data_IF_355288272254
#
_entry.id   IF_355288272254
#
_cell.length_a   1.000
_cell.length_b   1.000
_cell.length_c   1.000
_cell.angle_alpha   90.00
_cell.angle_beta   90.00
_cell.angle_gamma   90.00
#
_symmetry.space_group_name_H-M   'P 1'
#
loop_
_entity.id
_entity.type
_entity.pdbx_description
1 polymer ?
#
# COMPACT_ATOMS: atom_id res chain seq x y z
N UNK A 1 -43.02 -46.10 -53.68
CA UNK A 1 -42.84 -44.95 -52.90
C UNK A 1 -43.64 -44.42 -51.74
N UNK A 2 -43.53 -44.51 -50.11
CA UNK A 2 -43.94 -44.28 -49.45
C UNK A 2 -42.31 -44.00 -48.41
N UNK A 3 -42.13 -42.74 -48.83
CA UNK A 3 -40.65 -42.21 -47.96
C UNK A 3 -41.08 -41.18 -47.10
N UNK A 4 -42.58 -40.68 -47.32
CA UNK A 4 -42.96 -39.42 -46.18
C UNK A 4 -42.94 -39.85 -45.32
N UNK A 5 -43.44 -40.76 -44.56
CA UNK A 5 -43.86 -41.20 -43.79
C UNK A 5 -43.02 -41.64 -41.97
N UNK A 6 -41.20 -41.69 -42.77
CA UNK A 6 -40.51 -42.17 -41.86
C UNK A 6 -39.89 -40.83 -41.43
N UNK A 7 -40.11 -39.97 -42.05
CA UNK A 7 -39.21 -38.42 -41.44
C UNK A 7 -40.44 -38.04 -40.29
N UNK A 8 -41.50 -37.84 -39.94
CA UNK A 8 -42.53 -37.13 -39.14
C UNK A 8 -42.39 -37.62 -37.82
N UNK A 9 -41.95 -39.02 -37.76
CA UNK A 9 -41.82 -39.54 -36.35
C UNK A 9 -40.49 -39.53 -35.68
N UNK A 10 -39.68 -39.05 -36.45
CA UNK A 10 -38.23 -38.89 -35.77
C UNK A 10 -38.02 -37.43 -34.98
N UNK A 11 -38.74 -36.17 -35.74
CA UNK A 11 -38.83 -34.74 -35.65
C UNK A 11 -38.98 -34.50 -34.00
N UNK A 12 -40.30 -35.23 -33.53
CA UNK A 12 -40.85 -34.87 -31.91
C UNK A 12 -39.76 -35.57 -30.76
N UNK A 13 -39.38 -36.43 -31.29
CA UNK A 13 -37.82 -37.09 -30.83
C UNK A 13 -36.78 -36.18 -30.70
N UNK A 14 -36.78 -35.34 -31.57
CA UNK A 14 -35.18 -34.71 -31.44
C UNK A 14 -35.52 -33.27 -30.93
N UNK A 15 -36.66 -32.56 -30.96
CA UNK A 15 -37.00 -31.47 -30.01
C UNK A 15 -37.18 -31.72 -28.23
N UNK A 16 -38.06 -32.93 -28.26
CA UNK A 16 -37.52 -33.62 -27.02
C UNK A 16 -36.27 -34.00 -26.01
N UNK A 17 -35.27 -34.45 -27.15
CA UNK A 17 -34.00 -34.79 -27.02
C UNK A 17 -33.37 -33.14 -26.91
N UNK A 18 -33.37 -32.21 -27.26
CA UNK A 18 -32.63 -31.09 -27.27
C UNK A 18 -33.40 -29.93 -26.89
N UNK A 19 -34.86 -30.38 -25.85
CA UNK A 19 -35.53 -29.93 -24.93
C UNK A 19 -34.69 -30.47 -23.20
N UNK A 20 -34.81 -31.73 -23.19
CA UNK A 20 -34.49 -32.62 -22.03
C UNK A 20 -32.53 -32.30 -22.00
N UNK A 21 -31.90 -31.81 -23.05
CA UNK A 21 -30.07 -31.85 -22.80
C UNK A 21 -30.06 -30.32 -23.14
N UNK A 22 -30.61 -29.66 -23.31
CA UNK A 22 -30.84 -27.90 -23.83
C UNK A 22 -30.92 -27.24 -22.36
N UNK A 23 -31.02 -27.81 -21.32
CA UNK A 23 -31.48 -27.52 -20.05
C UNK A 23 -29.89 -27.76 -19.07
N UNK A 24 -29.61 -28.85 -19.47
CA UNK A 24 -27.87 -29.68 -19.03
C UNK A 24 -27.28 -28.52 -19.99
N UNK A 25 -26.93 -28.64 -20.88
CA UNK A 25 -26.12 -27.56 -21.85
C UNK A 25 -25.99 -26.07 -21.50
N UNK A 26 -27.30 -25.35 -20.89
CA UNK A 26 -27.38 -24.15 -20.55
C UNK A 26 -26.41 -23.82 -19.20
N UNK A 27 -26.90 -24.92 -18.41
CA UNK A 27 -26.29 -25.14 -16.76
C UNK A 27 -24.57 -25.26 -16.88
N UNK A 28 -24.46 -26.10 -17.90
CA UNK A 28 -22.98 -26.43 -18.21
C UNK A 28 -22.17 -24.83 -18.56
N UNK A 29 -22.79 -24.75 -19.45
CA UNK A 29 -21.82 -22.82 -20.14
C UNK A 29 -22.17 -22.12 -18.50
N UNK A 30 -23.65 -22.28 -17.51
CA UNK A 30 -23.42 -20.92 -17.09
C UNK A 30 -22.29 -21.64 -15.79
N UNK A 31 -21.99 -22.51 -15.64
CA UNK A 31 -20.76 -22.82 -15.11
C UNK A 31 -19.71 -22.34 -15.00
N UNK A 32 -19.60 -22.82 -16.90
CA UNK A 32 -18.38 -22.33 -17.59
C UNK A 32 -17.96 -20.62 -17.55
N UNK A 33 -18.86 -19.72 -17.40
CA UNK A 33 -19.10 -18.38 -17.23
C UNK A 33 -18.90 -17.82 -15.96
N UNK A 34 -19.22 -18.81 -14.80
CA UNK A 34 -18.82 -18.63 -13.64
C UNK A 34 -17.32 -18.62 -13.08
N UNK A 35 -16.71 -19.66 -13.68
CA UNK A 35 -15.86 -20.22 -13.46
C UNK A 35 -14.73 -19.38 -14.70
N UNK A 36 -14.87 -18.89 -15.69
CA UNK A 36 -14.42 -17.98 -16.56
C UNK A 36 -14.63 -16.76 -15.90
N UNK A 37 -15.63 -16.12 -15.49
CA UNK A 37 -15.55 -14.87 -14.53
C UNK A 37 -14.45 -14.45 -13.29
N UNK A 38 -14.44 -16.10 -12.99
CA UNK A 38 -13.63 -16.12 -11.70
C UNK A 38 -12.19 -16.27 -11.68
N UNK A 39 -12.11 -16.95 -13.01
CA UNK A 39 -10.20 -16.87 -13.48
C UNK A 39 -10.05 -15.40 -13.75
N UNK A 40 -10.88 -14.65 -14.73
CA UNK A 40 -10.60 -13.22 -14.76
C UNK A 40 -10.62 -12.03 -13.70
N UNK A 41 -11.23 -12.18 -13.03
CA UNK A 41 -11.26 -11.65 -11.62
C UNK A 41 -9.87 -11.67 -11.02
N UNK A 42 -9.57 -13.36 -10.65
CA UNK A 42 -8.13 -13.66 -9.89
C UNK A 42 -6.90 -13.02 -11.26
N UNK A 43 -6.89 -13.03 -11.99
CA UNK A 43 -6.43 -12.46 -13.12
C UNK A 43 -5.91 -10.64 -12.83
N UNK A 44 -6.71 -10.31 -13.15
CA UNK A 44 -7.31 -8.60 -12.68
C UNK A 44 -6.56 -8.38 -10.66
N UNK A 45 -6.89 -9.23 -9.99
CA UNK A 45 -6.59 -9.03 -8.98
C UNK A 45 -4.75 -9.23 -8.68
N UNK A 46 -4.33 -10.28 -9.37
CA UNK A 46 -3.19 -10.86 -9.25
C UNK A 46 -1.88 -10.01 -10.03
N UNK A 47 -2.96 -9.02 -11.19
CA UNK A 47 -1.93 -7.85 -11.72
C UNK A 47 -1.63 -6.88 -11.11
N UNK A 48 -3.17 -6.76 -10.44
CA UNK A 48 -2.99 -5.18 -9.32
C UNK A 48 -1.85 -5.64 -8.24
N UNK A 49 -1.82 -6.87 -7.66
CA UNK A 49 -0.95 -7.45 -6.51
C UNK A 49 0.69 -6.93 -7.30
N UNK A 50 0.76 -7.46 -8.46
CA UNK A 50 1.79 -7.18 -9.23
C UNK A 50 2.54 -5.69 -9.30
N UNK A 51 1.54 -5.04 -9.86
CA UNK A 51 1.55 -3.39 -10.24
C UNK A 51 2.24 -2.60 -8.68
N UNK A 52 1.42 -2.72 -7.13
CA UNK A 52 1.51 -2.50 -6.06
C UNK A 52 2.73 -3.02 -5.94
N UNK A 53 3.63 -3.86 -6.16
CA UNK A 53 5.23 -4.78 -5.53
C UNK A 53 5.78 -3.54 -6.33
N UNK A 54 6.14 -3.44 -7.98
CA UNK A 54 6.78 -2.56 -8.34
C UNK A 54 6.43 -1.09 -8.52
N UNK A 55 5.46 -0.63 -7.94
CA UNK A 55 5.18 0.74 -7.28
C UNK A 55 5.96 0.55 -6.12
N UNK A 56 6.17 -0.26 -5.01
CA UNK A 56 6.85 -0.03 -3.76
C UNK A 56 8.40 -0.17 -4.27
N UNK A 57 8.63 -1.39 -5.56
CA UNK A 57 9.88 -1.24 -5.41
C UNK A 57 10.49 0.16 -5.85
N UNK A 58 9.84 0.87 -6.74
CA UNK A 58 10.03 1.99 -7.69
C UNK A 58 10.01 3.63 -6.63
N UNK A 59 9.46 3.24 -5.49
CA UNK A 59 9.41 4.70 -5.16
C UNK A 59 9.26 4.89 -3.79
N UNK A 60 10.06 3.37 -2.79
CA UNK A 60 10.49 3.12 -1.68
C UNK A 60 12.22 3.43 -1.23
N UNK A 61 13.23 3.26 -2.34
CA UNK A 61 14.29 4.14 -2.37
C UNK A 61 14.37 5.68 -1.99
N UNK A 62 13.44 6.42 -2.94
CA UNK A 62 13.53 7.54 -2.69
C UNK A 62 13.07 8.17 -1.51
N UNK A 63 11.83 7.19 -0.98
CA UNK A 63 11.35 7.96 0.35
C UNK A 63 12.53 7.82 1.44
N UNK A 64 12.49 6.69 1.46
CA UNK A 64 14.06 6.26 2.33
C UNK A 64 15.26 7.66 2.30
N UNK A 65 15.31 8.09 1.12
CA UNK A 65 16.44 8.89 1.11
C UNK A 65 15.90 10.63 1.83
N UNK A 66 14.76 10.38 1.55
CA UNK A 66 13.78 11.86 2.39
C UNK A 66 13.84 12.22 3.71
N UNK A 67 13.68 10.38 4.26
CA UNK A 67 13.29 10.15 5.80
C UNK A 67 15.30 10.29 6.16
N UNK A 68 16.21 9.72 5.13
CA UNK A 68 17.21 10.23 5.95
C UNK A 68 17.87 11.53 5.70
N UNK A 69 17.58 12.02 5.15
CA UNK A 69 17.91 13.73 4.98
C UNK A 69 17.42 14.72 6.06
N UNK A 70 15.91 14.16 6.54
CA UNK A 70 15.53 14.72 7.97
C UNK A 70 16.18 14.28 8.70
N UNK A 71 16.51 12.80 8.62
CA UNK A 71 17.56 12.22 10.20
C UNK A 71 18.89 13.31 10.73
N UNK A 72 19.83 13.33 8.84
CA UNK A 72 20.75 14.22 9.26
C UNK A 72 20.75 15.41 9.77
N UNK A 73 19.55 16.17 9.76
CA UNK A 73 18.85 17.51 10.44
C UNK A 73 18.90 17.49 11.94
N UNK A 74 17.95 16.32 12.36
CA UNK A 74 17.68 15.80 13.49
C UNK A 74 19.13 15.75 14.45
N UNK A 75 19.85 14.74 13.40
CA UNK A 75 21.05 14.57 14.09
C UNK A 75 22.64 15.98 14.36
N UNK A 76 22.01 16.64 13.55
CA UNK A 76 22.86 17.78 13.76
C UNK A 76 22.36 18.96 14.93
N UNK A 77 21.13 19.33 14.77
CA UNK A 77 19.88 20.10 15.99
C UNK A 77 20.50 19.01 17.50
N UNK A 78 20.70 17.38 17.43
CA UNK A 78 20.90 16.98 18.96
C UNK A 78 22.53 17.62 19.21
N UNK A 79 23.41 17.60 18.41
CA UNK A 79 24.88 18.11 18.63
C UNK A 79 24.59 19.95 18.84
N UNK A 80 24.13 20.57 17.99
CA UNK A 80 24.38 22.02 18.10
C UNK A 80 22.40 22.33 17.91
N UNK A 81 22.06 22.87 19.39
CA UNK A 81 20.19 22.71 19.18
C UNK A 81 19.91 24.34 18.68
N UNK A 82 20.76 25.36 19.03
CA UNK A 82 20.63 26.71 18.64
C UNK A 82 21.42 27.39 17.34
N UNK A 83 21.87 26.29 16.70
CA UNK A 83 22.22 26.90 15.02
C UNK A 83 21.34 25.93 14.27
N UNK A 84 20.24 24.95 14.33
CA UNK A 84 19.60 24.61 13.80
C UNK A 84 18.57 24.20 14.30
N UNK A 85 17.62 25.37 14.88
CA UNK A 85 16.42 25.54 15.61
C UNK A 85 14.97 25.47 14.27
N UNK A 86 15.50 26.18 13.25
CA UNK A 86 14.67 26.51 12.16
C UNK A 86 14.78 24.68 11.42
N UNK A 87 15.80 24.83 10.98
CA UNK A 87 15.87 23.47 10.49
C UNK A 87 15.52 22.35 10.62
N UNK A 88 15.43 22.10 12.47
CA UNK A 88 14.32 21.47 12.88
C UNK A 88 13.14 20.94 12.57
N UNK A 89 12.33 22.26 12.76
CA UNK A 89 10.89 21.82 12.63
C UNK A 89 10.52 21.93 11.38
N UNK A 90 11.18 22.30 10.01
CA UNK A 90 11.20 21.99 8.50
C UNK A 90 11.27 20.15 8.33
N UNK A 91 12.55 19.62 8.75
CA UNK A 91 13.20 18.16 8.83
C UNK A 91 11.91 17.30 9.65
N UNK A 92 11.27 17.82 10.47
CA UNK A 92 10.02 17.01 11.43
C UNK A 92 8.97 17.22 10.67
N UNK A 93 8.82 18.18 10.02
CA UNK A 93 7.69 18.31 8.77
C UNK A 93 7.54 17.04 7.49
N UNK A 94 8.62 17.44 7.27
CA UNK A 94 8.96 16.37 6.18
C UNK A 94 9.06 15.18 6.61
N UNK A 95 9.44 14.88 7.48
CA UNK A 95 9.60 13.58 8.11
C UNK A 95 8.24 13.02 8.47
N UNK A 96 7.15 14.06 9.33
CA UNK A 96 5.83 13.27 9.46
C UNK A 96 5.13 13.19 7.73
N UNK A 97 5.27 13.66 6.95
CA UNK A 97 4.30 13.56 5.85
C UNK A 97 5.40 12.17 5.24
N UNK A 98 6.52 12.07 5.01
CA UNK A 98 7.03 10.61 4.34
C UNK A 98 6.62 9.67 5.07
N UNK A 99 6.50 9.40 6.87
CA UNK A 99 6.22 8.69 7.23
C UNK A 99 4.86 8.34 7.20
N UNK A 100 3.66 9.08 6.87
CA UNK A 100 2.39 8.93 6.39
C UNK A 100 2.89 8.04 5.22
N UNK A 101 3.32 8.40 4.08
CA UNK A 101 3.76 8.02 2.82
C UNK A 101 4.32 6.78 2.74
N UNK A 102 4.88 6.56 3.72
CA UNK A 102 5.66 5.10 4.19
C UNK A 102 4.32 4.03 4.47
N UNK A 103 3.16 4.29 5.25
CA UNK A 103 2.77 3.80 6.25
C UNK A 103 1.30 3.30 4.95
N UNK A 104 1.02 4.48 4.25
CA UNK A 104 0.21 4.42 2.93
C UNK A 104 0.59 3.25 1.88
N UNK A 105 2.17 3.21 1.92
CA UNK A 105 2.83 2.31 0.46
C UNK A 105 3.01 0.54 0.91
N UNK A 106 3.46 0.71 2.47
CA UNK A 106 3.89 -0.68 3.39
C UNK A 106 2.93 -1.33 4.11
N UNK A 107 3.13 -2.46 4.46
CA UNK A 107 2.38 -3.03 5.00
C UNK A 107 3.67 -4.32 6.01
N UNK A 108 2.63 -4.65 6.82
CA UNK A 108 3.81 -5.36 8.02
C UNK A 108 4.45 -4.69 8.97
N UNK A 109 5.34 -5.18 9.56
CA UNK A 109 7.10 -4.33 10.19
C UNK A 109 7.25 -2.93 9.33
N UNK A 110 7.37 -2.49 8.23
CA UNK A 110 7.41 -1.31 7.99
C UNK A 110 6.43 -0.58 8.50
N UNK A 111 4.74 -1.03 8.36
CA UNK A 111 3.55 -0.32 8.58
C UNK A 111 3.94 0.34 9.84
N UNK A 112 4.13 -0.84 10.78
CA UNK A 112 4.25 -0.95 12.21
C UNK A 112 5.12 0.17 12.53
N UNK A 113 6.29 -0.09 12.22
CA UNK A 113 7.06 0.89 12.32
C UNK A 113 7.02 2.36 11.87
N UNK A 114 6.14 2.52 11.17
CA UNK A 114 6.09 3.88 10.82
C UNK A 114 4.63 4.34 11.32
N UNK A 115 3.83 3.33 11.76
CA UNK A 115 2.80 3.75 13.12
C UNK A 115 3.56 4.10 14.83
N UNK A 116 4.32 3.59 14.68
CA UNK A 116 5.16 3.27 15.96
C UNK A 116 5.89 5.06 15.81
N UNK A 117 6.43 5.46 14.82
CA UNK A 117 7.25 6.90 14.66
C UNK A 117 5.94 7.67 14.32
N UNK A 118 4.89 7.58 13.89
CA UNK A 118 3.83 8.60 14.01
C UNK A 118 3.37 8.78 15.18
N UNK A 119 3.07 7.93 16.07
CA UNK A 119 3.11 7.99 18.06
C UNK A 119 3.77 8.87 18.34
N UNK A 120 5.11 8.89 18.04
CA UNK A 120 6.04 9.23 18.87
C UNK A 120 6.16 10.74 18.95
N UNK A 121 5.85 11.00 17.30
CA UNK A 121 5.83 12.24 16.57
C UNK A 121 4.93 13.03 17.54
N UNK A 122 3.44 12.56 17.53
CA UNK A 122 2.52 12.78 18.14
C UNK A 122 2.75 12.94 20.10
N UNK A 123 3.42 11.99 20.64
CA UNK A 123 3.65 12.04 21.86
C UNK A 123 4.60 13.65 21.84
N UNK A 124 5.26 13.68 21.08
CA UNK A 124 6.22 14.94 21.27
C UNK A 124 5.97 16.34 20.70
N UNK A 125 4.46 16.23 20.51
CA UNK A 125 3.87 17.28 20.02
C UNK A 125 3.77 17.74 18.80
N UNK A 126 4.10 17.12 17.62
CA UNK A 126 4.33 16.99 16.55
C UNK A 126 3.31 16.74 15.68
N UNK A 127 2.07 17.42 15.48
CA UNK A 127 0.31 16.97 15.35
C UNK A 127 0.58 17.06 13.42
N UNK A 128 -0.93 16.96 13.10
CA UNK A 128 -1.17 17.02 11.75
C UNK A 128 -1.52 18.24 11.18
N UNK A 129 -1.63 19.30 12.45
CA UNK A 129 -1.69 20.88 11.96
C UNK A 129 -1.14 21.38 12.07
N UNK A 130 0.74 21.21 12.40
CA UNK A 130 1.46 21.57 13.05
C UNK A 130 2.16 23.11 11.45
N UNK A 131 1.89 22.52 10.16
CA UNK A 131 1.91 23.06 9.13
C UNK A 131 1.08 24.58 9.19
N UNK A 132 0.04 24.11 9.56
CA UNK A 132 -1.30 25.62 9.64
C UNK A 132 -1.20 26.23 10.66
N UNK A 133 -0.81 26.18 11.59
CA UNK A 133 0.10 26.55 12.86
C UNK A 133 1.27 27.03 13.10
N UNK A 134 2.50 26.68 12.48
CA UNK A 134 3.54 27.12 12.71
C UNK A 134 3.54 28.10 11.61
N UNK A 135 2.90 28.07 10.89
CA UNK A 135 3.66 28.88 9.32
C UNK A 135 2.66 30.27 10.10
N UNK A 136 2.00 30.24 11.27
CA UNK A 136 0.95 31.32 11.64
C UNK A 136 1.59 31.74 13.08
N UNK A 137 2.06 30.83 13.53
CA UNK A 137 2.63 30.97 15.16
C UNK A 137 4.15 31.18 15.31
N UNK A 138 4.84 32.60 15.27
CA UNK A 138 5.82 33.20 15.52
C UNK A 138 5.63 32.93 17.12
N UNK A 139 6.52 32.32 18.27
CA UNK A 139 6.92 32.88 19.69
C UNK A 139 6.26 32.23 20.71
N UNK A 140 5.83 30.62 20.83
CA UNK A 140 5.17 30.35 21.73
C UNK A 140 4.78 28.78 21.94
N UNK A 141 4.70 27.86 21.12
CA UNK A 141 4.78 26.33 21.03
C UNK A 141 5.65 25.82 21.41
N UNK A 142 6.26 25.09 22.53
CA UNK A 142 7.09 24.21 23.08
C UNK A 142 7.80 23.72 22.22
N UNK A 143 9.33 24.07 22.22
CA UNK A 143 9.91 22.95 21.46
C UNK A 143 10.00 21.82 21.77
N UNK A 144 10.37 20.63 21.00
CA UNK A 144 9.71 18.94 21.29
C UNK A 144 11.33 18.95 22.21
N UNK A 145 11.19 18.17 23.41
CA UNK A 145 11.94 17.75 24.07
C UNK A 145 13.49 17.23 23.65
N UNK A 146 14.40 17.11 23.92
CA UNK A 146 15.44 16.06 23.35
C UNK A 146 15.45 15.12 23.59
N UNK A 147 14.68 14.13 24.49
CA UNK A 147 14.47 13.13 24.53
C UNK A 147 13.44 12.42 23.57
N UNK A 148 12.44 13.61 23.49
CA UNK A 148 11.37 13.12 22.35
C UNK A 148 12.02 13.16 21.17
N UNK A 149 13.22 14.12 20.85
CA UNK A 149 13.89 14.12 19.07
C UNK A 149 14.69 12.83 19.25
N UNK A 150 15.22 12.11 20.28
CA UNK A 150 15.68 10.79 20.26
C UNK A 150 15.16 9.85 19.74
N UNK A 151 13.85 9.70 20.68
CA UNK A 151 13.03 8.37 20.53
C UNK A 151 12.42 8.91 19.06
N UNK A 152 12.09 9.66 18.20
CA UNK A 152 11.76 10.09 16.89
C UNK A 152 12.77 9.22 15.86
N UNK A 153 14.19 9.77 16.27
CA UNK A 153 15.95 9.77 15.63
C UNK A 153 15.69 8.34 15.67
N UNK A 154 15.50 7.58 16.79
CA UNK A 154 15.60 5.78 16.68
C UNK A 154 14.23 4.91 15.79
N UNK A 155 13.48 5.64 16.41
CA UNK A 155 12.39 5.10 15.18
C UNK A 155 12.07 5.26 14.16
N UNK A 156 12.73 6.70 13.51
CA UNK A 156 13.29 7.20 11.70
C UNK A 156 13.68 6.26 11.25
N UNK A 157 15.11 5.97 11.49
CA UNK A 157 16.22 4.89 11.87
C UNK A 157 15.71 3.50 11.65
N UNK A 158 14.74 2.95 12.44
CA UNK A 158 14.52 2.02 12.39
C UNK A 158 13.40 1.34 10.71
N UNK A 159 12.49 2.53 10.78
CA UNK A 159 11.63 2.21 9.77
C UNK A 159 13.09 2.20 8.53
N UNK A 160 13.34 3.19 8.42
CA UNK A 160 14.41 3.51 6.88
C UNK A 160 15.00 1.70 7.12
N UNK A 161 15.40 0.60 7.94
CA UNK A 161 16.33 -0.79 8.36
C UNK A 161 14.90 -1.86 7.67
N UNK A 162 13.36 -1.28 8.51
CA UNK A 162 12.87 -2.21 7.67
C UNK A 162 12.19 -2.05 6.52
N UNK A 163 11.98 -0.72 6.16
CA UNK A 163 11.84 -0.54 4.51
C UNK A 163 12.95 -0.91 3.63
N UNK A 164 14.31 -0.77 4.09
CA UNK A 164 15.27 -1.45 3.42
C UNK A 164 15.32 -2.90 3.50
N UNK A 165 14.71 -3.46 4.59
CA UNK A 165 14.72 -5.09 4.24
C UNK A 165 13.86 -5.90 3.52
N UNK A 166 12.13 -4.99 3.75
CA UNK A 166 11.17 -5.22 2.92
C UNK A 166 11.17 -5.33 1.51
N UNK A 167 12.56 -4.10 0.83
CA UNK A 167 12.73 -4.21 -0.30
C UNK A 167 13.91 -4.72 -0.58
N UNK A 168 15.05 -5.34 0.00
CA UNK A 168 15.44 -6.58 -0.44
C UNK A 168 14.86 -8.03 -0.55
N UNK A 169 13.51 -8.16 0.23
CA UNK A 169 13.14 -9.07 0.12
C UNK A 169 11.70 -9.16 -1.04
N UNK A 170 11.73 -7.64 -0.98
CA UNK A 170 10.56 -7.70 -2.49
C UNK A 170 11.65 -7.25 -3.56
N UNK A 171 12.69 -7.43 -3.55
CA UNK A 171 13.87 -7.69 -4.90
C UNK A 171 14.07 -9.52 -5.28
N UNK A 172 14.12 -10.04 -3.76
CA UNK A 172 14.45 -11.49 -4.12
C UNK A 172 12.98 -12.59 -4.43
N UNK A 173 11.78 -12.21 -3.77
CA UNK A 173 10.55 -12.63 -4.57
C UNK A 173 10.50 -12.74 -5.89
N UNK A 174 11.19 -13.15 -6.92
CA UNK A 174 10.66 -13.86 -8.11
C UNK A 174 9.92 -15.04 -8.64
N UNK A 175 9.25 -15.47 -7.00
CA UNK A 175 8.87 -16.84 -7.03
C UNK A 175 7.07 -16.37 -7.41
#
# INVERSE_FOLDING_TARGET
MPDSQLFGALLPNLDAFWLQHGEKLKLVAEVFKIVGAGASFFAVWKLKAIEKRYLFRATIPGLMEKIDGSLVVLNAWLGEPEAYQTQLTEALNHLWADTKSARRRTRGDANEAAESLIAAMRRGGIEPRFWQVWIVHFAGAPSPSREAILDIFGKASGLVRTLENELDDATWSNK
#
